data_IF_401499515577
#
_entry.id   IF_401499515577
#
_cell.length_a   1.000
_cell.length_b   1.000
_cell.length_c   1.000
_cell.angle_alpha   90.00
_cell.angle_beta   90.00
_cell.angle_gamma   90.00
#
_symmetry.space_group_name_H-M   'P 1'
#
loop_
_entity.id
_entity.type
_entity.pdbx_description
1 polymer ?
#
# COMPACT_ATOMS: atom_id res chain seq x y z
N UNK A 1 6.06 -22.38 -14.17
CA UNK A 1 7.65 -22.21 -14.61
C UNK A 1 8.43 -23.23 -12.95
N UNK A 2 8.52 -24.38 -13.39
CA UNK A 2 9.45 -24.95 -12.33
C UNK A 2 10.82 -24.49 -11.78
N UNK A 3 10.94 -23.83 -11.40
CA UNK A 3 12.04 -23.26 -10.43
C UNK A 3 13.33 -24.44 -10.02
N UNK A 4 12.95 -25.25 -10.04
CA UNK A 4 13.61 -26.57 -9.26
C UNK A 4 14.72 -26.86 -10.39
N UNK A 5 14.99 -26.64 -11.43
CA UNK A 5 16.45 -26.74 -12.42
C UNK A 5 16.66 -25.87 -12.89
N UNK A 6 17.29 -24.27 -12.05
CA UNK A 6 18.26 -23.16 -12.15
C UNK A 6 19.39 -23.52 -11.90
N UNK A 7 20.22 -23.28 -12.36
CA UNK A 7 21.70 -23.18 -11.64
C UNK A 7 21.94 -22.16 -10.88
N UNK A 8 22.62 -22.20 -9.68
CA UNK A 8 22.98 -20.64 -8.52
C UNK A 8 22.84 -19.67 -9.34
N UNK A 9 24.06 -19.27 -10.62
CA UNK A 9 24.05 -18.28 -11.12
C UNK A 9 22.44 -17.23 -12.12
N UNK A 10 21.93 -18.61 -12.70
CA UNK A 10 20.67 -18.32 -13.27
C UNK A 10 19.97 -17.39 -12.15
N UNK A 11 19.56 -18.32 -10.91
CA UNK A 11 18.91 -18.17 -9.95
C UNK A 11 19.48 -16.50 -9.28
N UNK A 12 20.33 -15.75 -9.47
CA UNK A 12 21.09 -14.54 -8.84
C UNK A 12 20.38 -13.76 -10.29
N UNK A 13 20.74 -14.13 -11.42
CA UNK A 13 20.45 -13.31 -12.47
C UNK A 13 18.84 -12.90 -12.10
N UNK A 14 17.96 -14.11 -11.89
CA UNK A 14 16.63 -14.06 -11.61
C UNK A 14 16.07 -13.15 -10.48
N UNK A 15 16.46 -12.89 -9.67
CA UNK A 15 16.26 -12.36 -8.22
C UNK A 15 17.12 -11.01 -8.85
N UNK A 16 18.13 -10.72 -9.28
CA UNK A 16 18.38 -9.58 -9.78
C UNK A 16 17.29 -9.03 -10.49
N UNK A 17 16.74 -9.50 -11.72
CA UNK A 17 16.03 -9.46 -12.65
C UNK A 17 14.62 -8.69 -12.20
N UNK A 18 14.10 -9.22 -11.32
CA UNK A 18 12.70 -9.89 -10.43
C UNK A 18 13.16 -8.39 -9.25
N UNK A 19 14.19 -8.11 -8.81
CA UNK A 19 14.54 -6.70 -7.87
C UNK A 19 14.23 -5.51 -8.86
N UNK A 20 15.11 -5.48 -10.41
CA UNK A 20 14.57 -4.42 -10.92
C UNK A 20 13.31 -4.41 -11.92
N UNK A 21 12.83 -5.31 -11.51
CA UNK A 21 11.25 -5.20 -12.03
C UNK A 21 10.22 -4.66 -11.05
N UNK A 22 10.70 -4.90 -9.85
CA UNK A 22 9.91 -4.74 -8.83
C UNK A 22 10.23 -3.06 -8.38
N UNK A 23 11.33 -2.88 -8.93
CA UNK A 23 11.75 -1.13 -8.50
C UNK A 23 11.32 -0.25 -9.45
N UNK A 24 10.65 -1.01 -10.67
CA UNK A 24 9.86 0.09 -11.97
C UNK A 24 8.68 -0.20 -11.99
N UNK A 25 7.78 -1.21 -10.91
CA UNK A 25 6.39 -1.22 -10.46
C UNK A 25 5.82 -0.59 -9.48
N UNK A 26 4.73 -0.03 -9.28
CA UNK A 26 4.16 0.50 -8.36
C UNK A 26 3.05 -0.41 -8.29
N UNK A 27 3.03 -1.18 -7.28
CA UNK A 27 2.01 -1.88 -6.89
C UNK A 27 0.55 -1.54 -6.49
N UNK A 28 0.25 -0.57 -6.66
CA UNK A 28 -0.97 0.23 -6.19
C UNK A 28 -1.45 0.36 -8.27
N UNK A 29 -0.54 -0.02 -8.91
CA UNK A 29 -1.66 0.48 -9.82
C UNK A 29 -2.04 -0.65 -11.16
N UNK A 30 -2.20 -2.13 -9.86
CA UNK A 30 -2.76 -3.16 -10.44
C UNK A 30 -4.50 -2.93 -9.12
N UNK A 31 -3.97 -2.14 -8.01
CA UNK A 31 -5.54 -1.87 -7.24
C UNK A 31 -6.85 -1.32 -8.27
N UNK A 32 -7.88 -1.53 -7.93
CA UNK A 32 -9.42 -0.81 -8.37
C UNK A 32 -9.20 0.31 -8.14
N UNK A 33 -9.81 1.48 -9.25
CA UNK A 33 -9.14 2.91 -8.88
C UNK A 33 -9.57 3.65 -7.38
N UNK A 34 -11.04 3.19 -6.99
CA UNK A 34 -10.90 3.48 -5.37
C UNK A 34 -10.35 3.06 -4.42
N UNK A 35 -8.97 2.10 -4.66
CA UNK A 35 -8.41 1.85 -3.82
C UNK A 35 -7.36 2.17 -3.89
N UNK A 36 -7.21 2.56 -4.88
CA UNK A 36 -5.84 2.76 -5.76
C UNK A 36 -5.90 4.74 -5.11
N UNK A 37 -6.73 5.47 -5.19
CA UNK A 37 -7.30 7.04 -5.35
C UNK A 37 -6.80 6.74 -3.42
N UNK A 38 -7.14 5.59 -2.46
CA UNK A 38 -7.00 5.95 -1.14
C UNK A 38 -5.64 5.66 -0.57
N UNK A 39 -4.60 4.78 -1.69
CA UNK A 39 -3.66 4.25 -1.52
C UNK A 39 -1.94 5.62 -1.56
N UNK A 40 -2.89 6.08 -2.55
CA UNK A 40 -2.26 7.19 -3.14
C UNK A 40 -2.23 8.38 -2.63
N UNK A 41 -3.28 8.83 -1.44
CA UNK A 41 -3.21 10.30 -1.04
C UNK A 41 -2.36 9.87 0.01
N UNK A 42 -1.69 11.67 0.24
CA UNK A 42 -0.63 11.96 1.47
C UNK A 42 -1.36 11.75 2.52
N UNK A 43 -0.38 12.04 3.77
CA UNK A 43 -1.13 11.75 5.17
C UNK A 43 -2.16 12.85 5.71
N UNK A 44 -1.64 14.20 5.19
CA UNK A 44 -2.69 15.32 5.38
C UNK A 44 -3.91 14.99 5.07
N UNK A 45 -4.19 14.53 3.70
CA UNK A 45 -5.17 14.01 2.82
C UNK A 45 -5.96 13.24 3.73
N UNK A 46 -5.14 12.28 3.87
CA UNK A 46 -5.59 10.84 4.30
C UNK A 46 -6.38 11.04 6.16
N UNK A 47 -5.79 12.21 6.65
CA UNK A 47 -6.18 12.49 8.33
C UNK A 47 -7.57 13.06 8.13
N UNK A 48 -7.22 14.15 7.32
CA UNK A 48 -8.68 15.04 7.15
C UNK A 48 -9.86 14.19 6.81
N UNK A 49 -9.87 13.46 5.72
CA UNK A 49 -10.56 12.49 5.22
C UNK A 49 -11.41 11.19 6.02
N UNK A 50 -10.39 10.57 7.46
CA UNK A 50 -10.34 10.35 8.89
C UNK A 50 -11.30 10.95 9.37
N UNK A 51 -11.02 12.01 9.55
CA UNK A 51 -11.65 13.19 10.99
C UNK A 51 -13.03 12.94 10.05
N UNK A 52 -13.56 13.33 9.13
CA UNK A 52 -14.95 13.44 7.91
C UNK A 52 -15.26 12.13 8.33
N UNK A 53 -15.06 11.11 7.73
CA UNK A 53 -15.01 9.54 8.48
C UNK A 53 -15.62 9.32 9.83
N UNK A 54 -15.10 9.82 11.52
CA UNK A 54 -15.33 9.92 12.32
C UNK A 54 -16.62 10.54 12.71
N UNK A 55 -16.27 11.69 12.32
CA UNK A 55 -17.58 12.83 12.88
C UNK A 55 -18.92 12.49 11.63
N UNK A 56 -18.90 11.47 10.84
CA UNK A 56 -20.01 11.17 9.82
C UNK A 56 -20.82 12.00 9.10
N UNK A 57 -19.61 13.23 8.54
CA UNK A 57 -19.64 14.02 7.49
C UNK A 57 -19.23 13.82 6.41
N UNK A 58 -18.49 12.50 6.05
CA UNK A 58 -17.75 12.11 4.46
C UNK A 58 -19.07 11.35 3.79
N UNK A 59 -19.14 11.97 2.81
CA UNK A 59 -19.77 11.86 1.47
C UNK A 59 -19.62 10.10 0.62
N UNK A 60 -18.30 9.66 1.19
CA UNK A 60 -17.56 8.70 0.71
C UNK A 60 -18.73 7.67 0.31
N UNK A 61 -18.66 6.04 -0.45
CA UNK A 61 -19.23 5.38 0.45
C UNK A 61 -18.62 4.28 1.26
N UNK A 62 -19.41 3.65 1.52
CA UNK A 62 -18.69 2.98 2.87
C UNK A 62 -17.95 1.97 3.15
N UNK A 63 -17.16 1.69 1.66
CA UNK A 63 -16.19 1.01 1.59
C UNK A 63 -15.45 1.43 1.19
N UNK A 64 -15.35 2.86 0.68
CA UNK A 64 -14.06 4.01 1.10
C UNK A 64 -14.10 4.79 2.20
N UNK A 65 -14.92 4.67 3.21
CA UNK A 65 -14.88 5.01 4.67
C UNK A 65 -14.21 3.88 5.24
N UNK A 66 -14.87 2.62 5.42
CA UNK A 66 -13.89 1.91 6.35
C UNK A 66 -12.20 1.35 5.24
N UNK A 67 -12.21 1.78 3.75
CA UNK A 67 -10.41 1.73 3.42
C UNK A 67 -9.75 2.86 4.20
N UNK A 68 -10.27 4.33 4.12
CA UNK A 68 -9.40 5.29 5.14
C UNK A 68 -8.97 4.82 6.30
N UNK A 69 -10.19 4.31 7.07
CA UNK A 69 -10.00 4.27 8.58
C UNK A 69 -8.94 3.27 9.00
N UNK A 70 -9.18 2.09 8.16
CA UNK A 70 -7.77 0.95 7.97
C UNK A 70 -6.36 1.61 7.95
N UNK A 71 -6.34 1.93 6.63
CA UNK A 71 -5.01 2.84 6.13
C UNK A 71 -4.77 3.84 7.09
N UNK A 72 -5.16 4.48 7.59
CA UNK A 72 -5.15 5.76 8.85
C UNK A 72 -4.17 5.19 10.05
N UNK A 73 -5.49 3.78 10.54
CA UNK A 73 -4.99 3.09 11.93
C UNK A 73 -3.37 2.79 11.59
N UNK A 74 -3.59 2.17 10.48
CA UNK A 74 -2.47 1.30 9.81
C UNK A 74 -1.27 2.40 9.63
N UNK A 75 -0.87 3.60 9.02
CA UNK A 75 0.19 4.27 9.39
C UNK A 75 0.56 5.41 11.28
N UNK A 76 -0.64 4.93 11.83
CA UNK A 76 -0.20 5.60 13.05
C UNK A 76 0.76 4.32 13.38
N UNK A 77 -0.10 3.15 13.35
CA UNK A 77 0.55 2.25 14.47
C UNK A 77 2.26 1.95 13.89
N UNK A 78 2.87 1.97 12.14
CA UNK A 78 3.61 1.99 11.78
C UNK A 78 4.84 3.19 12.27
N UNK A 79 4.28 4.42 12.52
CA UNK A 79 4.65 5.22 13.13
C UNK A 79 4.95 5.05 14.67
N UNK A 80 4.33 4.79 15.32
CA UNK A 80 4.62 4.45 16.50
C UNK A 80 5.66 3.46 16.57
N UNK A 81 6.05 2.22 15.81
CA UNK A 81 6.54 1.20 15.80
C UNK A 81 7.77 1.58 15.74
N UNK A 82 8.33 2.78 14.22
CA UNK A 82 9.33 3.32 14.20
C UNK A 82 9.74 4.30 15.14
N UNK A 83 9.27 4.93 15.88
CA UNK A 83 9.33 5.40 17.45
C UNK A 83 9.81 5.18 18.47
N UNK A 84 9.46 3.61 18.48
CA UNK A 84 9.91 2.43 19.75
C UNK A 84 10.88 1.62 19.62
N UNK A 85 11.75 1.93 18.07
CA UNK A 85 13.25 1.14 17.92
C UNK A 85 14.46 2.09 17.43
#
# INVERSE_FOLDING_TARGET
MNTDNLTPEQQEQYAAFLQEFMKNVDPTDYLPPSKREIAKMDMDTLKQEYEMVQNKTSQRSSTQRALITQRYEYEQTKQQQNEQN
#
